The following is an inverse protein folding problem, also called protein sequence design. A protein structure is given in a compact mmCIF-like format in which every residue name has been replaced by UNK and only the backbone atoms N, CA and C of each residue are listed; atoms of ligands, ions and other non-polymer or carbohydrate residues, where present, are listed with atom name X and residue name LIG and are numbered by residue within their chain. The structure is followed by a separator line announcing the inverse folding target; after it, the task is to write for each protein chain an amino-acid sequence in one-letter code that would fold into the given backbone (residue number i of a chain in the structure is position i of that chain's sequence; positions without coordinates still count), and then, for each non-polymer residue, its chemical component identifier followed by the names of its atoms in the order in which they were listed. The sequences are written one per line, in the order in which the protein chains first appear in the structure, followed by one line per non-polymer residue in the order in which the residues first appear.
data_IF_328333014396
#
_entry.id   IF_328333014396
#
_cell.length_a   1.000
_cell.length_b   1.000
_cell.length_c   1.000
_cell.angle_alpha   90.00
_cell.angle_beta   90.00
_cell.angle_gamma   90.00
#
_symmetry.space_group_name_H-M   'P 1'
#
loop_
_entity.id
_entity.type
_entity.pdbx_description
1 polymer ?
#
# COMPACT_ATOMS: atom_id res chain seq x y z
N UNK A 1 27.55 -21.54 -58.18
CA UNK A 1 26.57 -22.01 -57.04
C UNK A 1 25.40 -21.32 -57.54
N UNK A 2 24.19 -21.64 -57.73
CA UNK A 2 22.90 -21.44 -58.01
C UNK A 2 22.05 -21.24 -56.98
N UNK A 3 21.88 -19.99 -56.20
CA UNK A 3 20.87 -19.35 -55.16
C UNK A 3 19.14 -19.37 -55.76
N UNK A 4 18.40 -20.06 -55.02
CA UNK A 4 16.93 -19.87 -55.08
C UNK A 4 16.39 -19.21 -54.27
N UNK A 5 15.75 -17.83 -54.42
CA UNK A 5 15.04 -17.24 -53.29
C UNK A 5 13.63 -17.75 -53.51
N UNK A 6 12.91 -17.56 -51.90
CA UNK A 6 11.58 -17.75 -51.73
C UNK A 6 11.04 -16.51 -50.94
N UNK A 7 10.21 -16.10 -51.47
CA UNK A 7 9.31 -14.69 -50.74
C UNK A 7 7.41 -14.88 -50.60
N UNK A 8 7.43 -15.50 -49.30
CA UNK A 8 5.71 -15.20 -49.10
C UNK A 8 4.93 -14.61 -50.12
N UNK A 9 3.98 -14.92 -50.89
CA UNK A 9 3.06 -13.73 -51.51
C UNK A 9 2.34 -13.37 -50.25
N UNK A 10 1.90 -13.54 -49.54
CA UNK A 10 1.31 -12.91 -48.16
C UNK A 10 2.16 -12.62 -46.82
N UNK A 11 1.98 -12.03 -45.92
CA UNK A 11 2.66 -12.19 -44.44
C UNK A 11 1.71 -13.29 -43.93
N UNK A 12 2.64 -14.19 -43.27
CA UNK A 12 2.22 -14.64 -42.49
C UNK A 12 1.66 -14.76 -40.87
N UNK A 13 0.34 -15.68 -40.95
CA UNK A 13 0.05 -15.11 -39.38
C UNK A 13 0.52 -15.57 -38.29
N UNK A 14 0.48 -15.14 -36.99
CA UNK A 14 0.96 -16.49 -35.82
C UNK A 14 0.75 -17.59 -36.23
N UNK A 15 1.46 -18.31 -35.68
CA UNK A 15 2.10 -19.93 -35.85
C UNK A 15 3.41 -20.46 -36.25
N UNK A 16 3.30 -22.08 -35.88
CA UNK A 16 4.55 -22.77 -36.32
C UNK A 16 3.97 -23.20 -37.89
N UNK A 17 5.38 -22.85 -38.79
CA UNK A 17 5.57 -23.30 -40.24
C UNK A 17 6.33 -23.74 -40.27
N UNK A 18 6.46 -24.92 -41.17
CA UNK A 18 7.54 -25.98 -41.46
C UNK A 18 7.75 -25.83 -43.28
N UNK A 19 9.21 -25.33 -43.41
CA UNK A 19 9.31 -25.20 -44.73
C UNK A 19 10.17 -26.29 -45.57
N UNK A 20 9.79 -27.29 -46.35
CA UNK A 20 11.17 -27.84 -47.15
C UNK A 20 10.82 -27.95 -48.63
N UNK A 21 12.19 -27.90 -49.24
CA UNK A 21 12.45 -27.96 -50.73
C UNK A 21 12.32 -29.29 -51.04
N UNK A 22 11.74 -29.28 -52.80
CA UNK A 22 11.53 -30.28 -53.18
C UNK A 22 12.20 -30.01 -54.56
N UNK A 23 13.23 -31.30 -55.10
CA UNK A 23 13.58 -30.89 -56.53
C UNK A 23 13.02 -32.61 -57.05
N UNK A 24 12.77 -32.06 -58.26
CA UNK A 24 12.72 -32.95 -59.24
C UNK A 24 13.58 -33.09 -60.58
N UNK A 25 14.14 -33.73 -60.80
CA UNK A 25 15.17 -33.50 -62.65
C UNK A 25 14.47 -33.54 -63.78
N UNK A 26 15.12 -33.67 -65.00
CA UNK A 26 14.42 -33.63 -65.82
C UNK A 26 14.05 -35.42 -66.74
N UNK A 27 15.11 -36.49 -65.51
CA UNK A 27 14.49 -37.64 -66.09
C UNK A 27 13.67 -38.05 -64.57
N UNK A 28 12.98 -37.10 -63.75
CA UNK A 28 11.70 -37.27 -63.01
C UNK A 28 12.47 -37.94 -61.16
N UNK A 29 14.00 -37.96 -61.12
CA UNK A 29 14.01 -38.47 -59.65
C UNK A 29 14.30 -37.03 -58.97
N UNK A 30 13.79 -37.07 -57.67
CA UNK A 30 13.15 -36.38 -57.03
C UNK A 30 14.19 -36.60 -55.59
N UNK A 31 14.65 -35.31 -54.89
CA UNK A 31 15.20 -34.78 -53.80
C UNK A 31 14.10 -33.66 -52.85
N UNK A 32 14.46 -33.90 -51.46
CA UNK A 32 14.17 -33.13 -50.28
C UNK A 32 15.20 -32.76 -49.50
N UNK A 33 14.88 -31.35 -48.84
CA UNK A 33 15.52 -30.97 -47.93
C UNK A 33 15.23 -31.75 -46.99
N UNK A 34 16.42 -31.43 -45.59
CA UNK A 34 16.06 -31.41 -44.55
C UNK A 34 14.61 -29.81 -44.04
N UNK A 35 13.55 -30.33 -43.36
CA UNK A 35 12.66 -29.48 -42.83
C UNK A 35 13.41 -28.15 -41.67
N UNK A 36 13.20 -26.86 -42.18
CA UNK A 36 13.09 -26.30 -41.58
C UNK A 36 11.79 -24.85 -40.72
N UNK A 37 11.75 -24.95 -39.56
CA UNK A 37 10.68 -24.49 -38.72
C UNK A 37 10.92 -23.26 -38.44
N UNK A 38 9.80 -22.44 -38.96
CA UNK A 38 9.61 -21.02 -38.46
C UNK A 38 8.39 -20.81 -37.33
N UNK A 39 8.73 -19.93 -36.47
CA UNK A 39 7.67 -19.72 -35.86
C UNK A 39 7.15 -18.02 -35.83
N UNK A 40 6.30 -17.51 -36.64
CA UNK A 40 5.48 -16.75 -36.78
C UNK A 40 5.06 -16.28 -34.94
N UNK A 41 5.24 -15.12 -34.62
CA UNK A 41 4.88 -14.77 -33.70
C UNK A 41 4.47 -12.95 -33.38
N UNK A 42 3.21 -12.31 -33.13
CA UNK A 42 2.80 -11.31 -33.29
C UNK A 42 2.22 -10.55 -32.19
N UNK A 43 2.23 -11.52 -30.88
CA UNK A 43 1.29 -11.22 -29.89
C UNK A 43 1.97 -11.01 -28.71
N UNK A 44 1.92 -10.03 -28.08
CA UNK A 44 2.50 -9.79 -26.46
C UNK A 44 1.20 -9.08 -25.64
N UNK A 45 1.21 -9.74 -24.19
CA UNK A 45 0.54 -8.99 -23.41
C UNK A 45 1.22 -8.37 -22.14
N UNK A 46 0.95 -7.06 -21.16
CA UNK A 46 1.40 -7.78 -19.61
C UNK A 46 -0.63 -8.38 -19.47
N UNK A 47 -0.16 -8.96 -18.34
CA UNK A 47 -1.54 -9.54 -17.80
C UNK A 47 -2.07 -9.14 -16.69
N UNK A 48 -1.25 -8.42 -15.63
CA UNK A 48 -1.56 -8.21 -14.57
C UNK A 48 0.17 -7.07 -14.17
N UNK A 49 -0.64 -6.11 -13.19
CA UNK A 49 0.63 -5.35 -12.53
C UNK A 49 0.08 -5.14 -11.11
N UNK A 50 1.05 -5.73 -10.30
CA UNK A 50 0.72 -4.89 -8.60
C UNK A 50 2.01 -4.92 -7.49
N UNK A 51 0.89 -3.59 -7.21
CA UNK A 51 1.90 -3.20 -6.04
C UNK A 51 2.01 -4.36 -4.90
N UNK A 52 2.91 -5.38 -4.57
CA UNK A 52 3.11 -6.15 -3.52
C UNK A 52 3.44 -6.04 -1.93
N UNK A 53 4.15 -4.43 -1.91
CA UNK A 53 4.07 -4.08 -0.50
C UNK A 53 2.65 -2.86 -0.66
N UNK A 54 1.58 -3.43 -0.97
CA UNK A 54 0.69 -2.33 -0.68
C UNK A 54 0.01 -2.20 1.12
N UNK A 55 -0.13 -1.23 1.68
CA UNK A 55 0.27 -1.24 3.30
C UNK A 55 -1.38 -0.23 3.92
N UNK A 56 -1.83 -1.05 5.00
CA UNK A 56 -2.83 -0.37 5.16
C UNK A 56 -4.10 -0.64 4.82
N UNK A 57 -4.80 -0.14 3.64
CA UNK A 57 -6.02 -0.59 2.60
C UNK A 57 -5.34 -2.00 1.64
N UNK A 58 -5.60 -2.67 2.00
CA UNK A 58 -5.51 -3.73 0.50
C UNK A 58 -5.83 -3.32 -1.06
N UNK A 59 -5.53 -3.58 -1.80
CA UNK A 59 -5.72 -3.59 -3.43
C UNK A 59 -5.81 -1.78 -4.02
N UNK A 60 -5.89 -0.65 -3.25
CA UNK A 60 -5.93 0.49 -3.19
C UNK A 60 -4.78 1.34 -3.91
N UNK A 61 -3.00 0.55 -3.95
CA UNK A 61 -2.16 0.73 -4.31
C UNK A 61 -1.32 2.29 -3.32
N UNK A 62 -1.79 2.55 -2.17
CA UNK A 62 -1.35 3.24 -1.15
C UNK A 62 -0.34 2.64 -0.24
N UNK A 63 1.06 3.19 0.02
CA UNK A 63 1.91 2.43 1.17
C UNK A 63 2.77 3.21 1.51
N UNK A 64 3.15 3.41 2.33
CA UNK A 64 4.37 3.61 3.57
C UNK A 64 5.53 3.60 3.18
N UNK A 65 5.79 2.27 2.00
CA UNK A 65 7.27 1.79 2.06
C UNK A 65 7.24 3.11 0.77
N UNK A 66 8.07 3.18 1.11
CA UNK A 66 9.83 4.09 0.17
C UNK A 66 9.88 3.16 -0.91
N UNK A 67 10.04 1.90 -0.83
CA UNK A 67 11.08 0.90 -1.63
C UNK A 67 9.76 0.00 -2.17
N UNK A 68 8.78 0.55 -3.28
CA UNK A 68 8.15 0.01 -4.05
C UNK A 68 8.47 -1.20 -4.32
N UNK A 69 7.41 -2.55 -4.47
CA UNK A 69 7.80 -3.55 -4.91
C UNK A 69 6.73 -4.23 -5.88
N UNK A 70 6.94 -4.11 -7.41
CA UNK A 70 6.31 -4.67 -8.19
C UNK A 70 6.32 -6.40 -8.23
N UNK A 71 4.66 -6.46 -8.82
CA UNK A 71 4.74 -8.25 -9.78
C UNK A 71 4.38 -7.71 -11.26
N UNK A 72 4.65 -8.22 -12.19
CA UNK A 72 4.74 -8.10 -13.30
C UNK A 72 4.16 -9.90 -13.83
N UNK A 73 2.70 -10.06 -14.36
CA UNK A 73 2.83 -11.27 -14.69
C UNK A 73 2.20 -10.87 -16.34
N UNK A 74 3.01 -11.69 -17.10
CA UNK A 74 3.17 -11.91 -18.53
C UNK A 74 3.04 -13.28 -18.97
N UNK A 75 2.67 -13.40 -20.18
CA UNK A 75 2.65 -14.68 -21.19
C UNK A 75 4.46 -15.00 -21.04
N UNK A 76 4.72 -16.48 -21.48
CA UNK A 76 6.15 -16.82 -21.03
C UNK A 76 6.84 -16.82 -21.92
N UNK A 77 6.27 -16.41 -23.21
CA UNK A 77 7.95 -16.13 -24.42
C UNK A 77 8.18 -15.38 -23.98
N UNK A 78 7.57 -14.04 -23.31
CA UNK A 78 8.25 -12.63 -22.86
C UNK A 78 9.70 -13.13 -21.93
N UNK A 79 10.71 -12.53 -22.83
CA UNK A 79 12.04 -12.42 -22.54
C UNK A 79 12.92 -11.40 -21.53
N UNK A 80 12.13 -10.20 -21.53
CA UNK A 80 12.88 -8.88 -20.82
C UNK A 80 11.38 -8.27 -20.56
N UNK A 81 11.26 -7.94 -19.25
CA UNK A 81 10.23 -6.83 -18.60
C UNK A 81 11.29 -5.82 -17.75
N UNK A 82 10.94 -4.93 -18.07
CA UNK A 82 11.12 -2.96 -17.71
C UNK A 82 10.37 -2.41 -17.33
N UNK A 83 10.85 -1.67 -15.73
CA UNK A 83 9.88 -0.77 -15.22
C UNK A 83 10.29 0.90 -15.12
N UNK A 84 9.68 1.70 -15.07
CA UNK A 84 9.96 3.04 -14.80
C UNK A 84 8.98 3.58 -14.28
N UNK A 85 9.49 4.85 -13.56
CA UNK A 85 8.51 5.86 -12.75
C UNK A 85 8.68 6.81 -13.15
N UNK A 86 9.76 7.33 -13.54
CA UNK A 86 10.08 8.98 -14.71
C UNK A 86 9.35 9.48 -16.12
N UNK A 87 8.47 8.32 -16.43
CA UNK A 87 7.67 8.49 -17.79
C UNK A 87 9.00 7.91 -19.08
N UNK A 88 9.80 6.96 -18.76
CA UNK A 88 10.52 6.20 -19.49
C UNK A 88 11.65 6.44 -19.76
N UNK A 89 12.03 7.67 -18.72
CA UNK A 89 13.81 8.24 -18.75
C UNK A 89 15.12 7.52 -18.27
N UNK A 90 14.25 6.64 -17.35
CA UNK A 90 15.35 5.39 -16.02
C UNK A 90 14.47 4.17 -16.62
N UNK A 91 14.87 2.79 -16.91
CA UNK A 91 14.27 1.78 -16.94
C UNK A 91 15.19 0.90 -16.36
N UNK A 92 14.56 -0.13 -15.47
CA UNK A 92 14.90 -0.78 -14.71
C UNK A 92 14.42 -2.36 -15.07
N UNK A 93 15.57 -3.25 -14.89
CA UNK A 93 15.26 -4.96 -15.31
C UNK A 93 14.66 -5.70 -14.65
N UNK A 94 12.90 -6.05 -14.35
CA UNK A 94 12.42 -7.16 -13.27
C UNK A 94 13.49 -8.21 -13.42
N UNK A 95 13.20 -9.40 -12.56
CA UNK A 95 13.98 -10.10 -12.36
C UNK A 95 12.86 -11.21 -12.50
N UNK A 96 12.67 -12.11 -13.86
CA UNK A 96 11.84 -13.59 -13.47
C UNK A 96 11.68 -14.84 -12.21
N UNK A 97 11.10 -14.78 -11.53
CA UNK A 97 10.31 -15.40 -10.27
C UNK A 97 10.53 -17.22 -10.66
N UNK A 98 10.95 -17.92 -9.33
CA UNK A 98 10.58 -19.46 -10.12
C UNK A 98 9.45 -19.64 -10.73
N UNK A 99 8.52 -18.78 -10.98
CA UNK A 99 7.12 -19.25 -11.48
C UNK A 99 7.38 -18.31 -13.09
N UNK A 100 7.37 -19.00 -13.92
CA UNK A 100 7.44 -18.80 -15.59
C UNK A 100 6.26 -17.66 -15.77
N UNK A 101 6.82 -16.39 -16.17
CA UNK A 101 5.61 -15.25 -16.42
C UNK A 101 5.09 -14.74 -15.39
N UNK A 102 5.89 -14.85 -14.39
CA UNK A 102 5.98 -13.97 -13.01
C UNK A 102 7.24 -13.20 -12.88
N UNK A 103 7.46 -11.91 -12.89
CA UNK A 103 8.18 -11.16 -13.16
C UNK A 103 8.88 -9.99 -11.81
N UNK A 104 9.43 -9.87 -10.81
CA UNK A 104 8.95 -8.88 -9.60
C UNK A 104 10.64 -8.23 -10.14
N UNK A 105 10.16 -6.69 -9.17
CA UNK A 105 11.24 -5.52 -9.53
C UNK A 105 10.43 -4.97 -7.79
N UNK A 106 11.85 -4.61 -7.07
CA UNK A 106 11.70 -3.97 -5.93
C UNK A 106 13.10 -2.59 -6.10
N UNK A 107 12.09 -1.05 -5.71
CA UNK A 107 13.04 -0.32 -6.08
C UNK A 107 13.96 0.12 -4.78
N UNK A 108 15.26 0.14 -5.66
CA UNK A 108 16.55 0.01 -5.00
C UNK A 108 16.60 1.65 -3.95
N UNK A 109 16.64 2.34 -4.45
CA UNK A 109 16.45 3.96 -4.05
C UNK A 109 15.11 3.85 -3.27
N UNK A 110 15.07 5.24 -2.24
CA UNK A 110 13.47 5.69 -1.86
C UNK A 110 13.21 6.37 -2.70
N UNK A 111 11.92 5.87 -3.15
CA UNK A 111 10.92 7.16 -4.20
C UNK A 111 10.27 8.21 -3.38
N UNK A 112 10.29 9.00 -3.52
CA UNK A 112 9.80 10.10 -2.53
C UNK A 112 8.17 10.29 -2.63
N UNK A 113 7.70 11.07 -1.61
CA UNK A 113 6.48 11.25 -1.24
C UNK A 113 5.06 11.84 -2.46
N UNK A 114 4.02 11.32 -2.29
CA UNK A 114 3.06 11.44 -3.22
C UNK A 114 2.74 10.52 -4.24
N UNK A 115 2.21 11.12 -5.00
CA UNK A 115 2.00 10.59 -6.44
C UNK A 115 2.36 9.80 -7.78
N UNK A 116 2.45 8.73 -7.39
CA UNK A 116 3.32 8.30 -9.34
C UNK A 116 3.07 7.46 -10.35
N UNK A 117 3.46 7.32 -11.06
CA UNK A 117 2.95 6.18 -12.22
C UNK A 117 3.81 5.25 -12.70
N UNK A 118 3.84 4.06 -12.29
CA UNK A 118 4.99 3.08 -12.94
C UNK A 118 4.40 2.95 -14.05
N UNK A 119 5.14 3.16 -15.13
CA UNK A 119 5.26 2.79 -16.47
C UNK A 119 6.07 1.10 -16.81
N UNK A 120 5.23 -0.05 -17.12
CA UNK A 120 6.01 -1.21 -17.61
C UNK A 120 6.39 -1.52 -19.32
N UNK A 121 6.93 -2.28 -19.33
CA UNK A 121 7.36 -2.71 -20.59
C UNK A 121 7.85 -3.90 -20.52
N UNK A 122 7.49 -4.67 -21.76
CA UNK A 122 7.30 -6.15 -21.86
C UNK A 122 8.04 -6.47 -23.30
N UNK A 123 8.88 -7.29 -23.55
CA UNK A 123 9.42 -7.57 -25.05
C UNK A 123 9.40 -9.16 -24.70
N UNK A 124 9.06 -9.71 -25.97
CA UNK A 124 9.37 -11.14 -26.40
C UNK A 124 10.37 -11.59 -27.28
N UNK A 125 10.58 -12.86 -27.50
CA UNK A 125 11.14 -13.70 -27.68
C UNK A 125 11.27 -13.29 -29.39
N UNK A 126 10.36 -13.45 -29.96
CA UNK A 126 9.99 -12.34 -31.06
C UNK A 126 10.47 -10.77 -31.51
N UNK A 127 10.58 -10.17 -30.27
CA UNK A 127 10.80 -8.65 -30.20
C UNK A 127 9.48 -7.88 -30.44
N UNK A 128 8.35 -8.53 -29.94
CA UNK A 128 7.02 -8.15 -29.97
C UNK A 128 7.32 -6.88 -28.85
N UNK A 129 6.72 -5.90 -29.06
CA UNK A 129 6.49 -5.02 -27.60
C UNK A 129 5.18 -4.06 -26.88
N UNK A 130 5.02 -4.34 -25.65
CA UNK A 130 3.62 -4.00 -25.44
C UNK A 130 4.43 -2.87 -24.28
N UNK A 131 3.61 -1.76 -23.82
CA UNK A 131 4.22 -1.32 -22.46
C UNK A 131 2.45 -1.22 -21.42
N UNK A 132 2.09 -0.98 -20.05
CA UNK A 132 1.22 -0.75 -19.56
C UNK A 132 1.21 0.19 -18.43
N UNK A 133 0.53 1.14 -17.88
CA UNK A 133 0.68 1.80 -16.66
C UNK A 133 0.09 1.04 -15.42
N UNK A 134 0.50 1.66 -14.28
CA UNK A 134 -0.35 1.36 -12.98
C UNK A 134 0.44 2.79 -12.26
N UNK A 135 -0.93 3.35 -11.60
CA UNK A 135 -0.93 4.71 -10.74
C UNK A 135 -0.74 4.05 -9.26
N UNK A 136 0.37 4.73 -8.40
CA UNK A 136 0.38 4.59 -7.18
C UNK A 136 0.64 5.31 -6.06
N UNK A 137 0.76 5.45 -5.05
CA UNK A 137 0.98 6.66 -4.01
C UNK A 137 2.07 6.11 -2.78
N UNK A 138 3.11 7.05 -2.30
CA UNK A 138 3.66 6.58 -1.65
C UNK A 138 3.08 7.92 -0.58
N UNK A 139 2.96 7.37 0.38
CA UNK A 139 2.31 7.95 1.86
C UNK A 139 3.11 7.35 2.75
N UNK A 140 4.03 8.62 3.50
CA UNK A 140 4.81 8.22 4.67
C UNK A 140 4.27 8.88 5.93
N UNK A 141 3.26 10.22 5.62
CA UNK A 141 3.13 11.13 6.46
C UNK A 141 2.12 10.70 7.43
N UNK A 142 2.65 10.67 8.95
CA UNK A 142 1.43 10.73 9.68
C UNK A 142 1.29 12.13 10.92
N UNK A 143 0.28 13.04 11.06
CA UNK A 143 0.98 13.69 12.02
C UNK A 143 0.52 13.47 13.70
N UNK A 144 1.22 13.83 14.75
CA UNK A 144 1.57 13.75 16.04
C UNK A 144 0.08 13.85 16.65
N UNK A 145 -0.94 12.33 17.12
CA UNK A 145 -2.31 13.28 17.89
C UNK A 145 -2.02 13.91 19.27
N UNK A 146 -3.23 14.51 19.63
CA UNK A 146 -2.92 15.44 20.88
C UNK A 146 -4.39 14.94 21.30
N UNK A 147 -4.34 15.09 22.76
CA UNK A 147 -5.32 14.42 23.49
C UNK A 147 -5.37 15.33 25.36
N UNK A 148 -6.40 16.18 25.04
CA UNK A 148 -6.73 16.61 26.37
C UNK A 148 -8.19 16.54 27.01
N UNK A 149 -8.31 16.48 28.00
CA UNK A 149 -9.47 16.66 28.83
C UNK A 149 -10.54 17.75 28.37
N UNK A 150 -12.00 17.52 28.12
CA UNK A 150 -12.38 18.96 27.93
C UNK A 150 -12.68 19.57 29.09
N UNK A 151 -13.46 20.72 28.78
CA UNK A 151 -13.31 21.98 29.62
C UNK A 151 -14.75 21.91 30.25
N UNK A 152 -15.76 21.10 29.66
CA UNK A 152 -16.92 21.38 30.16
C UNK A 152 -16.82 20.49 31.53
N UNK A 153 -16.28 18.90 31.24
CA UNK A 153 -15.76 17.95 32.14
C UNK A 153 -14.47 18.16 33.26
N UNK A 154 -13.67 19.06 33.09
CA UNK A 154 -12.87 19.66 33.35
C UNK A 154 -13.08 20.90 35.04
N UNK A 155 -13.28 19.53 36.07
CA UNK A 155 -14.08 20.42 37.18
C UNK A 155 -13.08 21.44 38.31
N UNK A 156 -13.71 22.50 38.53
CA UNK A 156 -13.07 23.24 39.30
C UNK A 156 -12.16 23.92 38.76
N UNK A 157 -10.09 24.08 38.63
CA UNK A 157 -9.66 24.45 38.05
C UNK A 157 -9.20 23.98 36.13
N UNK A 158 -9.75 24.75 35.53
CA UNK A 158 -9.29 24.31 33.97
C UNK A 158 -7.90 24.46 33.67
N UNK A 159 -7.27 23.06 32.49
CA UNK A 159 -6.17 22.88 32.33
C UNK A 159 -5.12 22.27 33.44
N UNK A 160 -5.86 21.38 34.88
CA UNK A 160 -5.46 21.61 35.84
C UNK A 160 -5.44 19.61 35.85
N UNK A 161 -6.09 19.44 35.08
CA UNK A 161 -6.52 17.17 34.31
C UNK A 161 -6.67 16.78 36.02
N UNK A 162 -7.90 17.62 36.84
CA UNK A 162 -8.76 16.96 38.13
C UNK A 162 -10.36 16.99 37.42
N UNK A 163 -11.12 16.35 37.94
CA UNK A 163 -11.83 15.99 37.37
C UNK A 163 -13.37 15.23 38.82
N UNK A 164 -14.58 15.82 38.68
CA UNK A 164 -15.43 15.50 39.68
C UNK A 164 -16.11 14.89 38.95
N UNK A 165 -15.99 14.52 37.26
CA UNK A 165 -16.98 14.13 36.39
C UNK A 165 -16.77 12.58 36.43
N UNK A 166 -16.81 11.76 36.88
CA UNK A 166 -16.56 10.01 36.40
C UNK A 166 -17.13 9.51 34.92
N UNK A 167 -17.29 10.21 34.12
CA UNK A 167 -17.31 9.85 32.62
C UNK A 167 -17.11 10.78 31.61
N UNK A 168 -15.67 11.54 31.88
CA UNK A 168 -15.52 12.81 31.13
C UNK A 168 -15.19 12.26 29.51
N UNK A 169 -16.05 13.28 28.58
CA UNK A 169 -15.06 13.31 27.65
C UNK A 169 -13.37 14.01 27.48
N UNK A 170 -12.90 12.93 26.33
CA UNK A 170 -11.88 14.23 25.66
C UNK A 170 -11.76 14.61 24.67
N UNK A 171 -10.72 15.79 24.07
CA UNK A 171 -11.02 15.81 22.83
C UNK A 171 -9.91 15.40 22.30
N UNK A 172 -9.97 15.15 20.74
CA UNK A 172 -8.31 14.67 20.30
C UNK A 172 -8.27 15.83 18.86
N UNK A 173 -7.36 15.85 18.75
CA UNK A 173 -6.49 16.92 17.90
C UNK A 173 -5.34 16.37 16.84
N UNK A 174 -5.16 17.05 16.13
CA UNK A 174 -4.03 16.46 15.02
C UNK A 174 -3.90 15.42 14.49
N UNK A 175 -5.46 14.81 14.03
CA UNK A 175 -5.95 13.80 13.50
C UNK A 175 -5.90 14.31 11.51
N UNK A 176 -5.28 13.77 11.26
CA UNK A 176 -5.32 13.46 9.46
C UNK A 176 -6.19 12.59 8.82
N UNK A 177 -6.76 13.72 7.79
CA UNK A 177 -7.75 13.70 7.25
C UNK A 177 -8.30 12.16 6.61
N UNK A 178 -7.09 11.29 6.35
CA UNK A 178 -7.15 10.16 5.86
C UNK A 178 -6.88 8.97 7.01
N UNK A 179 -6.64 9.49 8.60
CA UNK A 179 -7.21 8.55 9.50
C UNK A 179 -8.39 7.90 9.61
N UNK A 180 -7.90 6.09 9.80
CA UNK A 180 -8.74 5.08 9.35
C UNK A 180 -8.91 4.83 10.61
N UNK A 181 -8.01 4.59 11.42
CA UNK A 181 -8.31 4.28 12.72
C UNK A 181 -7.35 5.18 13.80
N UNK A 182 -8.89 5.63 15.17
CA UNK A 182 -8.20 6.66 16.04
C UNK A 182 -8.82 6.08 17.22
N UNK A 183 -7.99 5.63 18.33
CA UNK A 183 -8.31 4.69 19.47
C UNK A 183 -7.39 5.53 20.49
N UNK A 184 -8.17 5.09 21.75
CA UNK A 184 -7.23 5.61 22.99
C UNK A 184 -7.24 4.63 24.03
N UNK A 185 -5.93 4.22 24.02
CA UNK A 185 -5.43 3.20 25.15
C UNK A 185 -5.81 3.80 26.50
N UNK A 186 -6.56 3.18 27.74
CA UNK A 186 -6.47 4.13 28.65
C UNK A 186 -5.64 2.92 29.71
N UNK A 187 -5.36 3.20 30.60
CA UNK A 187 -4.41 2.32 31.90
C UNK A 187 -5.15 3.06 33.41
N UNK A 188 -5.55 2.52 33.93
CA UNK A 188 -6.02 2.85 35.54
C UNK A 188 -5.05 1.56 35.82
N UNK A 189 -4.86 1.06 37.30
CA UNK A 189 -4.32 0.54 38.35
C UNK A 189 -4.03 -1.02 37.91
N UNK A 190 -3.23 -0.81 36.84
CA UNK A 190 -2.97 -2.02 35.92
C UNK A 190 -3.58 -2.42 34.89
N UNK A 191 -4.88 -2.29 34.74
CA UNK A 191 -5.89 -2.50 34.06
C UNK A 191 -5.76 -2.02 32.56
N UNK A 192 -6.06 -2.10 31.15
CA UNK A 192 -5.99 -1.18 29.94
C UNK A 192 -7.37 -1.48 28.94
N UNK A 193 -8.03 -0.37 28.93
CA UNK A 193 -8.75 -0.48 28.08
C UNK A 193 -8.83 0.06 27.08
N UNK A 194 -9.56 -0.17 25.95
CA UNK A 194 -9.27 0.73 24.26
C UNK A 194 -10.35 1.16 24.50
N UNK A 195 -10.53 2.54 23.64
CA UNK A 195 -11.90 2.98 23.50
C UNK A 195 -11.28 3.27 21.95
N UNK A 196 -12.72 3.75 21.26
CA UNK A 196 -12.81 3.54 19.54
C UNK A 196 -13.15 5.47 19.71
N UNK A 197 -12.65 6.35 19.53
CA UNK A 197 -13.17 7.46 19.34
C UNK A 197 -13.95 7.66 18.53
N UNK A 198 -14.93 9.07 18.50
CA UNK A 198 -15.93 9.26 17.25
C UNK A 198 -15.22 10.26 16.38
N UNK A 199 -15.47 10.73 15.57
CA UNK A 199 -15.69 11.89 14.55
C UNK A 199 -17.32 12.86 14.61
N UNK A 200 -17.47 13.77 14.59
CA UNK A 200 -18.67 14.42 14.73
C UNK A 200 -18.67 15.03 13.23
N UNK A 201 -20.05 15.70 13.20
CA UNK A 201 -20.43 16.12 12.23
C UNK A 201 -19.40 17.63 11.13
N UNK A 202 -19.01 18.34 11.91
CA UNK A 202 -17.77 19.12 12.56
C UNK A 202 -16.52 18.68 12.09
N UNK A 203 -15.80 17.61 12.20
CA UNK A 203 -14.92 16.29 12.17
C UNK A 203 -14.07 16.90 13.12
N UNK A 204 -14.65 17.48 14.71
CA UNK A 204 -14.02 16.75 15.79
C UNK A 204 -13.64 15.45 16.27
N UNK A 205 -12.96 15.42 16.80
CA UNK A 205 -12.82 13.90 17.28
C UNK A 205 -12.96 13.89 18.94
N UNK A 206 -13.63 13.30 19.41
CA UNK A 206 -13.41 12.93 20.75
C UNK A 206 -14.07 11.52 21.14
N UNK A 207 -13.42 10.87 22.70
CA UNK A 207 -13.86 10.05 22.81
C UNK A 207 -14.26 10.43 24.03
N UNK A 208 -15.24 9.10 25.29
CA UNK A 208 -15.38 9.45 26.67
C UNK A 208 -15.68 7.81 26.98
N UNK A 209 -15.39 7.46 28.17
CA UNK A 209 -15.57 6.25 28.62
C UNK A 209 -16.71 5.57 28.60
N UNK A 210 -16.47 3.45 28.33
CA UNK A 210 -18.23 2.96 28.24
C UNK A 210 -18.96 3.38 29.58
N UNK A 211 -18.03 2.94 30.64
CA UNK A 211 -18.61 3.04 31.86
C UNK A 211 -17.73 4.35 32.61
N UNK A 212 -18.61 4.21 33.85
CA UNK A 212 -18.16 5.46 35.07
C UNK A 212 -16.75 5.17 35.69
N UNK A 213 -15.58 5.80 35.63
CA UNK A 213 -14.44 6.12 36.14
C UNK A 213 -14.69 5.86 37.70
N UNK A 214 -13.63 5.17 38.39
CA UNK A 214 -13.63 5.13 40.22
C UNK A 214 -12.90 6.40 40.13
N UNK A 215 -12.19 6.99 41.61
CA UNK A 215 -11.74 7.78 41.83
C UNK A 215 -10.41 7.53 41.39
N UNK A 216 -9.23 7.91 41.01
CA UNK A 216 -7.97 7.92 40.97
C UNK A 216 -7.27 8.53 39.56
N UNK A 217 -5.88 8.13 39.41
CA UNK A 217 -4.95 8.48 37.82
C UNK A 217 -5.80 7.51 36.77
N UNK A 218 -5.69 8.29 36.00
CA UNK A 218 -5.68 7.10 34.27
C UNK A 218 -5.09 8.14 33.30
N UNK A 219 -4.15 7.18 32.78
CA UNK A 219 -3.37 7.75 31.91
C UNK A 219 -3.89 7.09 30.36
N UNK A 220 -4.01 8.24 29.59
CA UNK A 220 -4.56 8.57 28.27
C UNK A 220 -3.74 8.48 26.99
N UNK A 221 -3.49 7.61 26.09
CA UNK A 221 -2.83 7.57 24.90
C UNK A 221 -3.47 7.22 23.48
N UNK A 222 -3.32 8.67 22.47
CA UNK A 222 -4.26 8.28 21.60
C UNK A 222 -3.12 7.48 20.54
N UNK A 223 -3.71 6.29 20.01
CA UNK A 223 -3.11 5.88 18.97
C UNK A 223 -3.98 6.28 17.37
N UNK A 224 -3.03 6.54 16.40
CA UNK A 224 -3.53 6.89 14.87
C UNK A 224 -3.26 6.25 14.33
N UNK A 225 -4.08 5.44 13.17
CA UNK A 225 -3.27 4.82 11.80
C UNK A 225 -4.40 5.44 10.89
N UNK A 226 -3.62 5.83 9.73
CA UNK A 226 -4.49 6.37 8.63
C UNK A 226 -3.99 5.20 7.44
N UNK A 227 -4.84 5.41 6.01
CA UNK A 227 -5.27 4.78 5.13
C UNK A 227 -4.21 4.27 4.18
N UNK A 228 -2.77 4.73 4.47
CA UNK A 228 -1.42 3.63 4.29
C UNK A 228 -0.73 3.03 5.15
N UNK A 229 -1.49 3.18 6.12
CA UNK A 229 -0.74 2.16 7.53
C UNK A 229 0.29 2.82 7.80
N UNK A 230 0.33 4.03 8.01
CA UNK A 230 1.33 4.75 8.84
C UNK A 230 0.78 5.19 10.55
N UNK A 231 1.45 4.63 11.69
CA UNK A 231 0.53 4.92 12.76
C UNK A 231 1.80 5.66 13.69
N UNK A 232 0.88 6.53 14.01
CA UNK A 232 1.42 7.13 15.37
C UNK A 232 0.70 7.50 16.67
N UNK A 233 1.43 7.86 17.98
CA UNK A 233 1.15 7.73 19.32
C UNK A 233 0.82 9.48 19.91
N UNK A 234 0.25 9.79 20.47
CA UNK A 234 0.42 11.53 21.11
C UNK A 234 0.89 10.77 22.41
N UNK A 235 1.50 11.91 22.87
CA UNK A 235 1.72 12.36 24.22
C UNK A 235 1.34 11.84 25.28
N UNK A 236 1.78 11.15 26.10
CA UNK A 236 0.55 10.60 27.34
C UNK A 236 -0.20 11.72 28.39
N UNK A 237 -1.64 11.65 28.27
CA UNK A 237 -2.51 12.70 29.26
C UNK A 237 -2.62 11.94 30.54
N UNK A 238 -2.28 12.34 32.08
CA UNK A 238 -2.41 12.02 32.85
C UNK A 238 -4.16 12.65 33.65
N UNK A 239 -4.95 12.11 33.87
CA UNK A 239 -6.20 12.47 34.50
C UNK A 239 -6.44 11.67 35.89
N UNK A 240 -7.03 13.20 36.60
CA UNK A 240 -7.14 12.39 37.90
C UNK A 240 -8.81 12.41 37.96
N UNK A 241 -9.72 11.53 38.58
CA UNK A 241 -10.79 11.51 39.48
C UNK A 241 -10.86 11.68 40.68
N UNK A 242 -11.69 12.72 41.17
CA UNK A 242 -12.35 12.63 42.55
C UNK A 242 -13.17 13.22 42.72
N UNK A 243 -14.56 12.30 42.72
CA UNK A 243 -15.63 12.47 42.94
C UNK A 243 -16.57 12.93 44.41
N UNK A 244 -15.41 12.83 45.78
CA UNK A 244 -15.59 12.63 47.10
C UNK A 244 -15.25 13.49 47.26
N UNK A 245 -15.28 14.10 48.42
CA UNK A 245 -14.59 15.26 49.64
C UNK A 245 -15.04 14.33 51.16
N UNK A 246 -13.99 14.21 51.49
CA UNK A 246 -13.53 14.09 53.44
C UNK A 246 -14.05 15.31 54.03
N UNK A 247 -14.82 15.25 55.05
CA UNK A 247 -14.62 15.89 55.93
C UNK A 247 -14.25 15.06 57.40
N UNK A 248 -12.87 15.61 57.55
CA UNK A 248 -12.12 14.26 58.59
C UNK A 248 -12.30 15.05 60.02
N UNK A 249 -13.03 15.71 60.08
CA UNK A 249 -13.61 16.54 61.82
C UNK A 249 -13.95 18.26 61.80
N UNK A 250 -14.76 18.34 62.69
CA UNK A 250 -15.58 19.91 62.71
C UNK A 250 -15.08 20.14 63.82
N UNK A 251 -14.57 20.56 64.66
CA UNK A 251 -14.13 21.02 66.25
C UNK A 251 -14.68 22.58 65.96
N UNK A 252 -15.55 22.06 67.38
CA UNK A 252 -16.00 23.57 67.63
C UNK A 252 -15.56 23.88 69.32
N UNK A 253 -14.64 25.25 68.65
CA UNK A 253 -13.54 25.98 69.51
C UNK A 253 -14.66 26.67 69.98
N UNK A 254 -14.84 26.33 71.68
CA UNK A 254 -15.07 26.92 72.65
C UNK A 254 -13.87 27.86 73.37
#
# INVERSE_FOLDING_TARGET
VGGWTFTPPTSWGAGDYTLSVSVEDKAGNTSHSASLTVTVDTQIAINNIELVNDSGIPDDNLTNNVRPQFQVKVPTDVNEVRLSIDGGKTWFNATQSATPGVWDYTWLADVGEGKHTLTVEATDKAGNQTTQQLDFIIDTLLSEPTIVLDNTDDSGTKGDNLTNVNKPTFLLGNIDADARYVTVEVQHGGTKEVLTATKDATGNWSVTPTGTWADGDYTLTVRVEDEAGNEKHSASLTVTVDTQITIDAIELVN
#
